data_IF_526928857652
#
_entry.id   IF_526928857652
#
_cell.length_a   1.000
_cell.length_b   1.000
_cell.length_c   1.000
_cell.angle_alpha   90.00
_cell.angle_beta   90.00
_cell.angle_gamma   90.00
#
_symmetry.space_group_name_H-M   'P 1'
#
loop_
_entity.id
_entity.type
_entity.pdbx_description
1 polymer ?
#
# COMPACT_ATOMS: atom_id res chain seq x y z
N UNK A 1 6.46 9.82 19.03
CA UNK A 1 6.06 11.06 17.81
C UNK A 1 4.81 11.88 18.79
N UNK A 2 3.83 11.26 19.09
CA UNK A 2 2.83 12.03 19.69
C UNK A 2 3.14 13.11 20.84
N UNK A 3 3.99 12.57 21.97
CA UNK A 3 4.59 13.40 23.08
C UNK A 3 5.55 14.35 22.50
N UNK A 4 5.75 14.40 21.21
CA UNK A 4 6.46 15.29 20.81
C UNK A 4 6.10 16.27 19.72
N UNK A 5 4.91 16.31 19.77
CA UNK A 5 3.55 16.88 18.86
C UNK A 5 3.52 16.13 17.39
N UNK A 6 4.35 15.60 17.08
CA UNK A 6 3.76 14.55 15.84
C UNK A 6 2.90 13.69 15.63
N UNK A 7 1.95 14.48 14.87
CA UNK A 7 0.62 13.21 14.57
C UNK A 7 0.81 12.70 12.91
N UNK A 8 0.77 11.59 13.15
CA UNK A 8 1.15 11.04 11.80
C UNK A 8 -0.62 10.51 11.05
N UNK A 9 -1.01 11.27 9.76
CA UNK A 9 -2.19 11.17 9.13
C UNK A 9 -2.56 10.17 9.23
N UNK A 10 -1.51 8.80 8.89
CA UNK A 10 -1.30 7.02 8.76
C UNK A 10 -0.57 6.48 9.29
N UNK A 11 -0.82 5.01 9.61
CA UNK A 11 0.43 4.04 10.07
C UNK A 11 0.29 3.14 9.53
N UNK A 12 1.21 2.42 8.64
CA UNK A 12 1.33 1.17 8.27
C UNK A 12 1.88 0.34 8.81
N UNK A 13 1.26 -1.00 9.57
CA UNK A 13 2.08 -1.91 9.91
C UNK A 13 2.77 -3.08 9.55
N UNK A 14 3.65 -2.84 9.90
CA UNK A 14 4.57 -3.90 8.62
C UNK A 14 4.64 -3.49 6.88
N UNK A 15 5.69 -4.36 6.52
CA UNK A 15 6.11 -4.01 4.98
C UNK A 15 5.52 -5.40 4.63
N UNK A 16 4.82 -5.29 3.39
CA UNK A 16 5.45 -6.66 2.42
C UNK A 16 4.79 -7.95 3.11
N UNK A 17 3.65 -8.10 4.20
CA UNK A 17 3.62 -8.70 5.09
C UNK A 17 2.84 -10.47 4.97
N UNK A 18 2.82 -10.45 3.78
CA UNK A 18 2.06 -11.32 3.10
C UNK A 18 2.51 -12.95 3.68
N UNK A 19 3.97 -12.94 3.66
CA UNK A 19 4.86 -14.29 4.63
C UNK A 19 4.95 -13.74 6.22
N UNK A 20 4.56 -12.99 6.52
CA UNK A 20 4.50 -12.38 7.65
C UNK A 20 5.43 -11.87 8.40
N UNK A 21 5.38 -11.52 9.91
CA UNK A 21 6.50 -10.61 10.17
C UNK A 21 7.04 -10.90 11.46
N UNK A 22 7.92 -10.26 11.76
CA UNK A 22 9.29 -10.82 13.10
C UNK A 22 9.48 -11.96 13.25
N UNK A 23 10.28 -12.39 12.28
CA UNK A 23 10.46 -13.75 12.20
C UNK A 23 11.78 -14.33 12.95
N UNK A 24 11.33 -15.42 13.45
CA UNK A 24 10.99 -16.52 13.57
C UNK A 24 9.39 -16.46 14.00
N UNK A 25 9.00 -15.63 14.72
CA UNK A 25 7.73 -16.05 15.65
C UNK A 25 6.70 -15.20 15.02
N UNK A 26 6.74 -14.54 13.89
CA UNK A 26 5.75 -14.51 12.75
C UNK A 26 5.89 -14.60 11.54
N UNK A 27 5.98 -15.72 11.45
CA UNK A 27 6.58 -16.33 10.18
C UNK A 27 5.25 -17.11 9.68
N UNK A 28 4.70 -16.94 8.34
CA UNK A 28 3.19 -17.55 8.56
C UNK A 28 3.07 -18.41 8.19
N UNK A 29 3.63 -19.36 7.67
CA UNK A 29 3.96 -20.73 7.50
C UNK A 29 4.38 -21.40 8.63
N UNK A 30 4.89 -21.13 9.43
CA UNK A 30 4.89 -21.45 10.94
C UNK A 30 3.94 -22.02 11.40
N UNK A 31 3.20 -20.34 11.71
CA UNK A 31 1.91 -20.28 12.73
C UNK A 31 0.94 -19.27 12.05
N UNK A 32 -0.46 -19.36 11.31
CA UNK A 32 -1.14 -18.04 11.06
C UNK A 32 -1.31 -17.44 12.22
N UNK A 33 -1.49 -18.61 13.17
CA UNK A 33 -2.20 -17.67 14.68
C UNK A 33 -1.21 -16.80 15.19
N UNK A 34 0.23 -17.26 15.31
CA UNK A 34 1.16 -16.27 15.85
C UNK A 34 1.24 -14.98 15.46
N UNK A 35 1.05 -15.19 13.96
CA UNK A 35 1.38 -13.65 13.05
C UNK A 35 0.10 -12.77 13.28
N UNK A 36 -1.09 -13.45 13.03
CA UNK A 36 -2.62 -12.57 13.29
C UNK A 36 -2.63 -12.34 14.94
N UNK A 37 -1.99 -12.71 16.03
CA UNK A 37 -1.94 -12.20 17.11
C UNK A 37 -0.62 -11.15 16.96
N UNK A 38 0.38 -10.98 16.77
CA UNK A 38 1.23 -10.20 16.34
C UNK A 38 1.01 -8.76 15.79
N UNK A 39 0.28 -8.85 14.66
CA UNK A 39 -0.92 -7.97 13.83
C UNK A 39 -1.56 -7.05 14.05
N UNK A 40 -2.16 -8.27 15.35
CA UNK A 40 -3.61 -7.50 15.83
C UNK A 40 -3.14 -6.65 16.82
N UNK A 41 -1.94 -7.00 17.96
CA UNK A 41 -1.25 -6.34 18.59
C UNK A 41 -0.55 -4.83 18.18
N UNK A 42 -0.10 -5.03 16.76
CA UNK A 42 0.43 -3.81 16.39
C UNK A 42 -0.65 -2.41 15.46
N UNK A 43 -1.88 -2.93 15.43
CA UNK A 43 -3.07 -2.46 14.77
C UNK A 43 -3.77 -1.91 16.20
N UNK A 44 -4.08 -2.75 17.12
CA UNK A 44 -4.39 -2.18 18.16
C UNK A 44 -4.07 -1.26 19.06
N UNK A 45 -2.27 -0.96 18.57
CA UNK A 45 -1.43 -0.14 19.99
C UNK A 45 -1.48 0.89 18.83
N UNK A 46 -1.86 1.23 17.71
CA UNK A 46 -1.98 2.32 17.25
C UNK A 46 -3.46 2.96 17.26
N UNK A 47 -4.32 1.89 17.69
CA UNK A 47 -5.92 2.74 17.84
C UNK A 47 -6.08 3.31 19.25
N UNK A 48 -4.91 2.75 20.41
CA UNK A 48 -4.68 2.66 21.34
C UNK A 48 -3.59 4.08 21.60
N UNK A 49 -2.95 4.52 21.19
CA UNK A 49 -2.20 5.88 21.14
C UNK A 49 -3.26 6.78 20.57
N UNK A 50 -3.95 6.61 19.55
CA UNK A 50 -4.86 7.93 19.07
C UNK A 50 -5.90 6.89 17.96
N UNK A 51 -7.35 6.87 18.47
CA UNK A 51 -7.89 5.92 17.81
C UNK A 51 -8.67 6.82 16.36
N UNK A 52 -8.17 7.83 15.86
CA UNK A 52 -8.55 8.66 14.75
C UNK A 52 -7.84 8.61 13.59
N UNK A 53 -6.24 7.91 14.03
CA UNK A 53 -5.25 7.55 12.98
C UNK A 53 -5.63 6.30 12.62
N UNK A 54 -5.91 6.50 11.03
CA UNK A 54 -6.24 5.61 9.80
C UNK A 54 -4.75 4.45 10.11
N UNK A 55 -5.61 2.87 9.89
CA UNK A 55 -4.50 2.21 10.20
C UNK A 55 -4.26 1.09 9.05
N UNK A 56 -3.03 0.74 8.35
CA UNK A 56 -3.36 0.45 6.94
C UNK A 56 -2.03 -1.02 6.91
N UNK A 57 -2.52 -2.05 6.00
CA UNK A 57 -1.90 -3.20 5.92
C UNK A 57 -0.90 -3.11 4.62
N UNK A 58 -0.14 -3.66 4.73
CA UNK A 58 1.28 -3.47 3.08
C UNK A 58 0.86 -5.10 3.10
N UNK A 59 0.83 -5.55 1.69
CA UNK A 59 0.91 -6.56 1.47
C UNK A 59 1.73 -6.45 -0.50
N UNK A 60 2.50 -7.05 -0.61
CA UNK A 60 2.96 -7.28 -2.01
C UNK A 60 1.78 -7.74 -2.64
N UNK A 61 2.55 -7.81 -4.49
CA UNK A 61 1.75 -8.74 -5.01
C UNK A 61 0.05 -7.93 -5.70
N UNK A 62 0.55 -6.77 -6.22
CA UNK A 62 -0.39 -6.00 -6.66
C UNK A 62 -1.06 -6.39 -7.59
N UNK A 63 -0.67 -7.19 -8.59
CA UNK A 63 -1.81 -8.12 -9.69
C UNK A 63 -2.11 -9.25 -9.23
N UNK A 64 -1.75 -9.99 -7.98
CA UNK A 64 -2.16 -11.17 -7.76
C UNK A 64 -3.39 -11.44 -6.92
N UNK A 65 -4.43 -11.45 -7.62
CA UNK A 65 -6.29 -11.02 -6.87
C UNK A 65 -5.91 -12.20 -5.85
N UNK A 66 -5.72 -13.32 -6.22
CA UNK A 66 -5.98 -14.89 -5.20
C UNK A 66 -5.31 -14.32 -4.03
N UNK A 67 -4.06 -14.61 -4.28
CA UNK A 67 -3.38 -13.96 -2.96
C UNK A 67 -3.48 -13.14 -1.85
N UNK A 68 -3.57 -11.87 -2.75
CA UNK A 68 -4.36 -10.58 -2.21
C UNK A 68 -5.25 -11.01 -1.26
N UNK A 69 -6.36 -12.09 -1.72
CA UNK A 69 -8.06 -12.19 -1.38
C UNK A 69 -7.65 -13.08 0.03
N UNK A 70 -6.60 -14.00 -0.29
CA UNK A 70 -6.44 -15.37 0.62
C UNK A 70 -5.79 -14.24 2.29
N UNK A 71 -4.75 -13.63 1.89
CA UNK A 71 -4.29 -13.19 2.82
C UNK A 71 -5.23 -12.33 3.84
N UNK A 72 -5.99 -11.41 3.28
CA UNK A 72 -7.31 -10.65 3.73
C UNK A 72 -8.01 -10.99 4.69
N UNK A 73 -8.58 -12.29 3.48
CA UNK A 73 -9.60 -12.96 4.42
C UNK A 73 -8.85 -13.59 5.70
N UNK A 74 -7.59 -13.86 5.77
CA UNK A 74 -6.95 -14.55 7.09
C UNK A 74 -6.49 -14.08 7.79
N UNK A 75 -6.50 -12.56 7.42
CA UNK A 75 -5.91 -11.75 9.05
C UNK A 75 -7.40 -11.30 9.48
N UNK A 76 -8.77 -10.96 8.29
CA UNK A 76 -9.67 -10.64 9.01
C UNK A 76 -10.66 -11.79 9.84
N UNK A 77 -10.30 -12.99 9.55
CA UNK A 77 -11.39 -14.12 10.13
C UNK A 77 -10.09 -14.37 11.72
N UNK A 78 -9.03 -13.33 11.88
CA UNK A 78 -7.97 -13.47 13.41
C UNK A 78 -8.17 -12.30 13.79
N UNK A 79 -9.54 -11.27 13.57
CA UNK A 79 -10.22 -10.20 14.16
C UNK A 79 -8.94 -8.89 14.18
N UNK A 80 -7.83 -8.82 12.75
CA UNK A 80 -7.50 -7.93 12.98
C UNK A 80 -7.92 -6.84 12.25
N UNK A 81 -8.05 -5.13 12.91
CA UNK A 81 -9.04 -4.20 12.26
C UNK A 81 -7.65 -3.06 11.74
N UNK A 82 -8.11 -3.12 10.81
CA UNK A 82 -7.66 -1.85 9.93
C UNK A 82 -8.35 -1.40 8.92
N UNK A 83 -7.95 0.03 8.35
CA UNK A 83 -9.01 0.49 7.52
C UNK A 83 -8.66 0.81 6.59
N UNK A 84 -7.29 0.57 5.99
CA UNK A 84 -6.59 0.99 4.33
C UNK A 84 -6.13 -0.43 4.07
N UNK A 85 -5.99 -0.58 2.70
CA UNK A 85 -4.87 -2.14 1.99
C UNK A 85 -3.85 -1.43 1.24
N UNK A 86 -2.81 -1.69 1.99
CA UNK A 86 -1.85 -1.42 0.56
C UNK A 86 -0.95 -2.08 0.17
N UNK A 87 -0.92 -1.70 -1.33
CA UNK A 87 -0.09 -2.94 -2.62
C UNK A 87 1.21 -1.95 -2.62
N UNK A 88 2.26 -3.56 -2.73
CA UNK A 88 3.22 -2.97 -3.81
C UNK A 88 2.39 -3.76 -5.02
N UNK A 89 3.51 -2.90 -6.19
CA UNK A 89 3.68 -3.44 -7.87
C UNK A 89 4.61 -2.97 -8.30
N UNK A 90 4.65 -4.31 -8.82
CA UNK A 90 6.24 -4.64 -9.60
C UNK A 90 6.01 -5.09 -11.14
N UNK A 91 5.87 -4.99 -11.97
CA UNK A 91 5.44 -5.57 -13.26
C UNK A 91 6.06 -7.20 -13.18
N UNK A 92 7.27 -6.81 -13.27
CA UNK A 92 8.21 -8.32 -13.41
C UNK A 92 7.48 -9.58 -12.52
N UNK A 93 7.17 -9.43 -11.24
CA UNK A 93 7.05 -9.79 -10.36
C UNK A 93 5.30 -10.46 -10.18
N UNK A 94 4.84 -9.12 -10.44
CA UNK A 94 3.10 -9.15 -9.90
C UNK A 94 1.83 -8.84 -10.68
N UNK A 95 2.28 -9.70 -11.92
CA UNK A 95 1.79 -9.38 -13.21
C UNK A 95 1.41 -7.77 -14.31
N UNK A 96 0.65 -7.99 -14.83
CA UNK A 96 0.24 -7.07 -15.64
C UNK A 96 -0.44 -5.83 -15.03
N UNK A 97 -0.85 -5.14 -16.06
CA UNK A 97 -1.48 -3.06 -15.53
C UNK A 97 -2.96 -4.25 -15.38
N UNK A 98 -3.64 -4.71 -15.96
CA UNK A 98 -4.82 -5.33 -15.98
C UNK A 98 -5.42 -5.95 -15.08
N UNK A 99 -4.23 -6.68 -14.54
CA UNK A 99 -4.10 -7.50 -13.29
C UNK A 99 -4.14 -6.63 -12.45
N UNK A 100 -3.23 -5.60 -12.03
CA UNK A 100 -3.57 -4.74 -10.90
C UNK A 100 -4.65 -3.66 -11.05
N UNK A 101 -5.34 -3.57 -12.19
CA UNK A 101 -6.42 -2.87 -12.17
C UNK A 101 -7.60 -3.88 -11.57
N UNK A 102 -7.83 -4.80 -12.10
CA UNK A 102 -8.67 -5.96 -11.45
C UNK A 102 -8.64 -5.92 -9.94
N UNK A 103 -7.75 -6.51 -9.48
CA UNK A 103 -7.00 -6.51 -8.03
C UNK A 103 -7.36 -5.45 -7.18
N UNK A 104 -7.31 -4.12 -7.20
CA UNK A 104 -7.34 -3.62 -6.87
C UNK A 104 -9.12 -3.04 -6.70
N UNK A 105 -9.39 -3.14 -7.97
CA UNK A 105 -10.81 -2.80 -8.10
C UNK A 105 -12.20 -4.11 -6.84
N UNK A 106 -11.34 -5.42 -6.99
CA UNK A 106 -11.96 -6.49 -6.18
C UNK A 106 -12.37 -5.85 -5.03
N UNK A 107 -10.54 -6.13 -4.25
CA UNK A 107 -10.67 -5.40 -2.85
C UNK A 107 -11.12 -4.31 -2.30
N UNK A 108 -10.91 -3.30 -3.22
CA UNK A 108 -11.97 -2.11 -2.99
C UNK A 108 -13.19 -2.69 -2.62
N UNK A 109 -13.99 -3.07 -3.56
CA UNK A 109 -15.46 -4.02 -3.38
C UNK A 109 -15.68 -4.46 -2.56
N UNK A 110 -14.74 -6.01 -2.19
CA UNK A 110 -15.24 -6.80 -1.62
C UNK A 110 -15.38 -6.39 -0.33
N UNK A 111 -13.22 -5.84 0.45
CA UNK A 111 -13.38 -5.68 1.73
C UNK A 111 -14.24 -3.92 1.98
N UNK A 112 -14.88 -3.14 1.15
CA UNK A 112 -14.91 -2.02 1.06
C UNK A 112 -14.18 -0.85 1.81
N UNK A 113 -12.76 -1.38 1.77
CA UNK A 113 -11.93 -0.43 2.35
C UNK A 113 -11.37 0.66 0.48
N UNK A 114 -10.62 1.83 1.67
CA UNK A 114 -10.00 2.58 0.60
C UNK A 114 -8.31 1.22 0.42
N UNK A 115 -8.05 2.08 -0.72
CA UNK A 115 -6.72 1.01 -0.95
C UNK A 115 -5.33 2.04 -1.66
N UNK A 116 -4.71 1.92 -1.28
CA UNK A 116 -3.63 2.80 -1.81
C UNK A 116 -2.22 1.87 -2.67
N UNK A 117 -1.30 2.32 -3.88
CA UNK A 117 -0.27 1.61 -4.20
C UNK A 117 1.17 2.12 -3.09
N UNK A 118 1.53 1.42 -2.34
CA UNK A 118 2.91 1.91 -1.20
C UNK A 118 4.22 2.09 -2.29
N UNK A 119 4.29 1.40 -3.13
CA UNK A 119 5.31 1.15 -3.35
C UNK A 119 4.94 0.61 -5.11
N UNK A 120 5.90 1.27 -5.94
CA UNK A 120 5.79 1.06 -7.35
C UNK A 120 7.06 2.01 -8.15
N UNK A 121 7.27 1.68 -9.15
CA UNK A 121 8.68 2.02 -9.98
C UNK A 121 8.05 2.59 -11.55
N UNK A 122 7.87 1.62 -12.29
CA UNK A 122 7.81 1.61 -13.35
C UNK A 122 6.06 2.16 -14.18
N UNK A 123 5.61 2.28 -14.73
CA UNK A 123 4.01 2.72 -15.26
C UNK A 123 3.71 3.78 -14.44
N UNK A 124 4.43 5.13 -14.36
CA UNK A 124 3.95 5.77 -13.24
C UNK A 124 2.24 6.39 -13.59
N UNK A 125 2.41 6.42 -15.02
CA UNK A 125 0.91 7.68 -15.37
C UNK A 125 -0.01 6.37 -14.68
N UNK A 126 -0.04 4.96 -15.25
CA UNK A 126 -0.91 4.49 -15.72
C UNK A 126 -1.30 3.76 -13.92
N UNK A 127 -0.48 3.31 -12.96
CA UNK A 127 -0.69 3.37 -12.28
C UNK A 127 -1.41 4.39 -11.32
N UNK A 128 -1.06 5.17 -11.48
CA UNK A 128 -1.84 6.22 -10.53
C UNK A 128 -3.22 6.81 -11.03
N UNK A 129 -3.49 6.34 -13.15
CA UNK A 129 -4.57 6.56 -13.10
C UNK A 129 -5.75 5.29 -12.11
N UNK A 130 -4.91 4.13 -12.68
CA UNK A 130 -5.79 2.95 -11.87
C UNK A 130 -5.88 3.21 -10.56
N UNK A 131 -5.08 3.72 -9.49
CA UNK A 131 -5.68 4.11 -8.39
C UNK A 131 -6.57 4.91 -8.35
N UNK A 132 -6.83 6.14 -9.38
CA UNK A 132 -7.69 7.29 -8.93
C UNK A 132 -8.90 6.29 -9.79
N UNK A 133 -8.89 5.39 -10.95
CA UNK A 133 -10.17 4.91 -11.36
C UNK A 133 -10.79 4.06 -10.12
N UNK A 134 -10.45 3.82 -9.02
CA UNK A 134 -11.28 2.89 -8.44
C UNK A 134 -12.77 3.52 -7.90
N UNK A 135 -13.71 2.73 -7.67
CA UNK A 135 -14.89 3.21 -8.33
C UNK A 135 -14.89 3.34 -6.50
N UNK A 136 -16.13 4.64 -6.45
CA UNK A 136 -16.34 5.07 -5.37
C UNK A 136 -15.37 5.56 -4.29
N UNK A 137 -14.57 6.19 -5.13
CA UNK A 137 -13.42 7.46 -4.58
C UNK A 137 -12.50 5.92 -3.50
N UNK A 138 -12.57 5.25 -3.52
CA UNK A 138 -11.62 4.14 -2.65
C UNK A 138 -10.12 3.96 -3.17
N UNK A 139 -9.69 5.04 -4.15
CA UNK A 139 -8.05 5.12 -4.48
C UNK A 139 -7.77 6.36 -3.96
N UNK A 140 -6.76 5.92 -2.66
CA UNK A 140 -6.01 7.08 -2.03
C UNK A 140 -4.83 7.90 -2.40
N UNK A 141 -4.19 7.00 -3.89
CA UNK A 141 -3.56 7.48 -4.75
C UNK A 141 -1.76 6.67 -4.21
N UNK A 142 -0.88 7.21 -4.32
CA UNK A 142 0.58 5.89 -4.67
C UNK A 142 1.46 6.80 -3.82
N UNK A 143 2.48 5.82 -3.33
CA UNK A 143 4.02 6.26 -3.15
C UNK A 143 4.84 5.54 -3.85
N UNK A 144 5.78 6.49 -4.93
CA UNK A 144 6.46 6.15 -5.48
C UNK A 144 8.08 5.22 -4.55
N UNK A 145 8.73 4.36 -5.02
CA UNK A 145 9.64 3.67 -4.73
C UNK A 145 11.19 4.21 -4.88
N UNK A 146 11.75 4.59 -3.59
CA UNK A 146 12.92 5.19 -3.71
C UNK A 146 13.21 6.62 -4.54
N UNK A 147 12.25 7.82 -4.54
CA UNK A 147 11.64 8.74 -5.48
C UNK A 147 12.91 9.92 -5.58
N UNK A 148 14.10 9.94 -4.38
CA UNK A 148 14.95 10.56 -4.43
C UNK A 148 16.13 9.74 -5.05
N UNK A 149 16.29 8.46 -5.22
CA UNK A 149 17.43 7.61 -5.22
C UNK A 149 17.63 7.42 -6.92
N UNK A 150 18.45 8.32 -7.60
CA UNK A 150 18.74 7.92 -8.73
C UNK A 150 19.03 6.66 -9.52
N UNK A 151 19.69 5.69 -8.42
CA UNK A 151 19.86 4.39 -9.11
C UNK A 151 19.02 3.68 -9.65
N UNK A 152 17.48 4.24 -9.72
CA UNK A 152 16.43 3.46 -9.81
C UNK A 152 15.82 4.35 -11.01
N UNK A 153 16.34 5.46 -11.28
CA UNK A 153 16.08 6.39 -12.60
C UNK A 153 14.61 6.90 -11.92
N UNK A 154 14.45 7.22 -10.90
CA UNK A 154 13.22 8.09 -10.43
C UNK A 154 12.81 9.13 -10.59
N UNK A 155 13.19 10.70 -9.21
CA UNK A 155 12.48 11.44 -9.60
C UNK A 155 14.04 12.73 -9.60
N UNK A 156 15.13 12.18 -9.53
CA UNK A 156 16.50 13.17 -8.82
C UNK A 156 17.32 12.51 -9.48
N UNK A 157 18.73 13.18 -10.20
CA UNK A 157 19.43 12.65 -10.94
C UNK A 157 20.80 12.80 -10.17
N UNK A 158 21.83 11.67 -10.58
CA UNK A 158 23.28 11.73 -9.34
C UNK A 158 23.38 13.39 -8.62
N UNK A 159 23.22 14.46 -8.84
CA UNK A 159 23.36 15.62 -7.90
C UNK A 159 22.38 16.32 -7.07
N UNK A 160 21.36 15.70 -7.36
CA UNK A 160 20.10 15.71 -6.72
C UNK A 160 18.87 17.18 -7.26
N UNK A 161 19.20 16.85 -8.81
CA UNK A 161 18.18 17.68 -9.75
C UNK A 161 17.58 17.14 -10.06
N UNK A 162 16.15 17.75 -10.53
CA UNK A 162 15.20 16.63 -10.51
C UNK A 162 14.93 16.44 -11.93
N UNK A 163 14.83 15.34 -12.77
CA UNK A 163 14.71 14.72 -13.79
C UNK A 163 13.27 14.96 -14.81
N UNK A 164 13.51 14.24 -16.17
CA UNK A 164 12.04 14.40 -16.76
C UNK A 164 11.04 13.42 -16.33
N UNK A 165 11.27 12.81 -15.51
CA UNK A 165 9.86 11.98 -14.46
C UNK A 165 9.43 12.21 -13.67
N UNK A 166 9.95 13.68 -13.01
CA UNK A 166 9.58 14.91 -12.33
C UNK A 166 8.45 15.56 -13.70
N UNK A 167 8.39 15.86 -14.59
CA UNK A 167 7.29 16.08 -15.41
C UNK A 167 6.09 15.67 -15.47
N UNK A 168 6.16 13.93 -15.33
CA UNK A 168 5.04 13.64 -15.35
C UNK A 168 4.18 13.58 -14.04
N UNK A 169 4.02 14.33 -13.23
CA UNK A 169 3.44 14.56 -12.07
C UNK A 169 2.33 15.76 -12.27
N UNK A 170 3.19 16.81 -12.80
CA UNK A 170 1.91 18.03 -13.21
C UNK A 170 0.85 17.79 -14.76
N UNK A 171 1.31 17.23 -15.21
CA UNK A 171 0.66 15.94 -16.64
C UNK A 171 -0.39 15.64 -15.95
N UNK A 172 -0.35 14.65 -14.89
CA UNK A 172 -1.25 13.83 -13.96
C UNK A 172 -1.87 14.50 -13.83
N UNK A 173 -1.85 15.16 -12.55
CA UNK A 173 -3.03 16.89 -11.43
C UNK A 173 -3.58 17.29 -12.97
N UNK A 174 -2.81 17.55 -14.13
CA UNK A 174 -4.29 18.26 -14.96
C UNK A 174 -5.35 17.31 -15.49
N UNK A 175 -4.55 15.94 -15.52
CA UNK A 175 -6.43 14.95 -16.21
C UNK A 175 -7.11 15.00 -14.45
N UNK A 176 -6.68 15.47 -13.28
CA UNK A 176 -7.72 15.67 -12.43
C UNK A 176 -8.66 17.06 -12.74
N UNK A 177 -10.15 16.90 -12.92
CA UNK A 177 -10.77 18.11 -12.78
C UNK A 177 -10.59 18.19 -11.18
N UNK A 178 -9.86 19.32 -10.75
CA UNK A 178 -10.38 19.73 -9.34
C UNK A 178 -10.97 21.29 -9.89
N UNK A 179 -12.68 20.55 -9.36
CA UNK A 179 -13.45 21.45 -9.38
C UNK A 179 -13.46 22.08 -8.20
#
# INVERSE_FOLDING_TARGET
>A
FMEEGVCPDMVQTGNEINHGMLWPQGKIEDSYMHFGVLLRCATAAVRAANPSIPVMVHIACGGQNDESVYFLDKILSRDVKFDIIGQSYYPQWHGTLEDLQHNLNDLAARYNKPVIVVEYQEHRLEVNRIVRDIPGEKGLGTFIWEATSPRWGNLFDEKGATNENMKLYPQFLESYDFL
#
